data_IF_793624575196
#
_entry.id   IF_793624575196
#
_cell.length_a   1.000
_cell.length_b   1.000
_cell.length_c   1.000
_cell.angle_alpha   90.00
_cell.angle_beta   90.00
_cell.angle_gamma   90.00
#
_symmetry.space_group_name_H-M   'P 1'
#
loop_
_entity.id
_entity.type
_entity.pdbx_description
1 polymer ?
#
# COMPACT_ATOMS: atom_id res chain seq x y z
N UNK A 1 -7.42 -27.29 2.66
CA UNK A 1 -7.60 -26.14 1.49
C UNK A 1 -7.61 -24.96 1.58
N UNK A 2 -6.80 -24.65 0.76
CA UNK A 2 -6.71 -22.65 0.51
C UNK A 2 -8.15 -22.13 0.29
N UNK A 3 -8.67 -21.14 0.74
CA UNK A 3 -9.56 -20.35 0.32
C UNK A 3 -9.17 -19.68 -1.36
N UNK A 4 -9.94 -18.76 -2.23
CA UNK A 4 -9.51 -18.48 -3.25
C UNK A 4 -8.54 -17.75 -3.28
N UNK A 5 -7.55 -17.06 -4.27
CA UNK A 5 -6.80 -15.94 -4.14
C UNK A 5 -7.40 -14.71 -4.67
N UNK A 6 -8.42 -14.84 -4.97
CA UNK A 6 -9.40 -13.36 -4.96
C UNK A 6 -10.02 -12.75 -3.75
N UNK A 7 -9.90 -13.47 -2.71
CA UNK A 7 -10.35 -12.64 -1.47
C UNK A 7 -9.09 -12.63 -0.66
N UNK A 8 -9.13 -11.26 0.28
CA UNK A 8 -8.58 -10.85 0.69
C UNK A 8 -8.92 -10.83 2.56
N UNK A 9 -8.14 -11.36 3.32
CA UNK A 9 -8.30 -11.68 5.15
C UNK A 9 -7.89 -10.51 5.50
N UNK A 10 -8.41 -9.67 6.20
CA UNK A 10 -8.06 -8.47 7.12
C UNK A 10 -8.02 -8.82 7.83
N UNK A 11 -6.89 -9.26 9.34
CA UNK A 11 -6.90 -8.99 10.55
C UNK A 11 -7.16 -7.26 11.62
N UNK A 12 -7.61 -7.37 12.10
CA UNK A 12 -7.68 -6.22 13.26
C UNK A 12 -7.03 -6.37 14.33
N UNK A 13 -7.26 -7.61 15.08
CA UNK A 13 -6.30 -8.00 16.02
C UNK A 13 -5.37 -8.85 15.86
N UNK A 14 -4.16 -8.56 15.54
CA UNK A 14 -3.04 -9.40 15.50
C UNK A 14 -2.87 -10.32 16.56
N UNK A 15 -2.41 -11.39 16.49
CA UNK A 15 -2.08 -12.37 17.29
C UNK A 15 -0.99 -13.09 17.04
N UNK A 16 -0.56 -13.89 17.75
CA UNK A 16 0.55 -14.81 18.05
C UNK A 16 0.69 -15.78 16.96
N UNK A 17 -0.23 -16.52 16.52
CA UNK A 17 -0.65 -17.12 15.58
C UNK A 17 -0.85 -17.42 14.39
N UNK A 18 -0.43 -15.60 13.45
CA UNK A 18 -0.68 -15.40 12.58
C UNK A 18 -0.36 -15.96 11.36
N UNK A 19 0.93 -17.18 11.77
CA UNK A 19 1.61 -17.96 10.53
C UNK A 19 0.36 -19.15 10.42
N UNK A 20 -0.28 -19.30 11.66
CA UNK A 20 -1.28 -20.41 11.21
C UNK A 20 -2.68 -19.59 10.45
N UNK A 21 -2.78 -18.46 10.38
CA UNK A 21 -4.01 -17.99 9.45
C UNK A 21 -3.69 -17.70 7.78
N UNK A 22 -2.30 -17.46 7.76
CA UNK A 22 -1.27 -17.39 6.65
C UNK A 22 -1.72 -18.27 5.91
N UNK A 23 -1.60 -20.05 6.52
CA UNK A 23 -1.28 -21.36 6.12
C UNK A 23 -2.92 -21.21 5.65
N UNK A 24 -3.95 -20.49 6.00
CA UNK A 24 -5.69 -20.79 6.07
C UNK A 24 -6.01 -20.35 4.92
N UNK A 25 -5.52 -18.97 4.59
CA UNK A 25 -5.57 -17.55 3.68
C UNK A 25 -4.44 -17.43 2.67
N UNK A 26 -4.68 -17.27 1.72
CA UNK A 26 -3.55 -16.90 0.47
C UNK A 26 -3.02 -15.29 0.29
N UNK A 27 -4.12 -14.51 0.97
CA UNK A 27 -3.94 -13.41 1.08
C UNK A 27 -4.42 -12.94 2.44
N UNK A 28 -3.70 -12.92 3.36
CA UNK A 28 -3.52 -12.41 4.84
C UNK A 28 -2.82 -11.18 5.35
N UNK A 29 -3.46 -10.33 5.65
CA UNK A 29 -3.17 -9.10 5.88
C UNK A 29 -3.15 -8.94 7.10
N UNK A 30 -2.24 -8.10 8.21
CA UNK A 30 -2.88 -7.82 9.76
C UNK A 30 -2.66 -5.78 9.48
N UNK A 31 -3.62 -5.43 10.19
CA UNK A 31 -3.64 -3.75 10.39
C UNK A 31 -4.22 -3.49 11.76
N UNK A 32 -4.94 -2.15 11.68
CA UNK A 32 -5.26 -1.51 12.45
C UNK A 32 -6.48 -0.72 12.43
N UNK A 33 -7.78 -0.52 13.20
CA UNK A 33 -8.34 0.13 12.87
C UNK A 33 -8.22 1.59 11.89
N UNK A 34 -7.13 2.04 12.37
CA UNK A 34 -7.29 3.48 11.96
C UNK A 34 -6.81 3.16 10.44
N UNK A 35 -5.58 2.24 10.17
CA UNK A 35 -5.69 1.79 8.50
C UNK A 35 -6.40 1.20 7.93
N UNK A 36 -7.41 0.43 8.21
CA UNK A 36 -7.88 -0.45 7.34
C UNK A 36 -9.06 0.45 6.40
N UNK A 37 -9.48 1.49 6.83
CA UNK A 37 -10.17 2.27 5.83
C UNK A 37 -9.16 2.72 4.48
N UNK A 38 -8.00 3.54 5.13
CA UNK A 38 -7.58 3.98 3.94
C UNK A 38 -6.68 2.41 3.22
N UNK A 39 -6.38 1.58 3.58
CA UNK A 39 -6.13 0.28 3.28
C UNK A 39 -7.12 -0.49 1.87
N UNK A 40 -8.33 -0.23 1.96
CA UNK A 40 -9.55 -0.65 1.80
C UNK A 40 -9.54 0.23 0.48
N UNK A 41 -9.52 1.41 0.18
CA UNK A 41 -9.65 2.81 -0.87
C UNK A 41 -8.49 2.37 -1.57
N UNK A 42 -7.04 1.61 -0.71
CA UNK A 42 -5.84 1.87 -1.53
C UNK A 42 -6.27 0.61 -3.00
N UNK A 43 -6.28 -0.68 -2.44
CA UNK A 43 -6.92 -1.82 -2.87
C UNK A 43 -7.94 -1.49 -3.94
N UNK A 44 -9.00 -0.87 -3.63
CA UNK A 44 -10.17 -0.03 -4.83
C UNK A 44 -9.37 0.48 -5.83
N UNK A 45 -8.33 1.36 -5.36
CA UNK A 45 -8.23 2.10 -6.64
C UNK A 45 -6.88 1.82 -7.05
N UNK A 46 -5.77 1.07 -6.51
CA UNK A 46 -4.37 0.54 -7.38
C UNK A 46 -4.65 -1.08 -7.61
N UNK A 47 -4.84 -1.55 -6.82
CA UNK A 47 -5.28 -3.28 -7.49
C UNK A 47 -6.39 -3.75 -7.77
N UNK A 48 -7.35 -3.20 -7.96
CA UNK A 48 -8.92 -3.77 -8.89
C UNK A 48 -8.92 -2.87 -9.64
N UNK A 49 -9.19 -1.42 -9.43
CA UNK A 49 -9.10 -0.66 -11.10
C UNK A 49 -8.12 -0.80 -12.06
N UNK A 50 -8.42 -0.50 -13.37
CA UNK A 50 -7.03 -0.15 -14.40
C UNK A 50 -6.35 0.78 -13.98
N UNK A 51 -5.05 1.25 -13.69
CA UNK A 51 -4.61 2.53 -13.87
C UNK A 51 -3.24 2.43 -14.92
N UNK A 52 -2.86 3.54 -15.35
CA UNK A 52 -1.46 3.74 -16.33
C UNK A 52 -0.38 2.57 -15.82
N UNK A 53 -0.32 3.25 -14.36
CA UNK A 53 1.09 2.64 -13.86
C UNK A 53 0.25 1.56 -12.67
N UNK A 54 -0.27 0.56 -12.55
CA UNK A 54 -0.30 -0.49 -12.21
C UNK A 54 0.66 -1.33 -11.09
N UNK A 55 0.33 -1.75 -9.84
CA UNK A 55 0.80 -2.69 -9.01
C UNK A 55 0.64 -3.89 -9.90
N UNK A 56 1.17 -5.22 -9.13
CA UNK A 56 1.25 -6.19 -9.91
C UNK A 56 0.31 -6.70 -8.52
N UNK A 57 -0.74 -7.43 -8.30
CA UNK A 57 -1.41 -8.08 -7.49
C UNK A 57 -0.15 -9.14 -6.86
N UNK A 58 0.01 -10.07 -8.11
CA UNK A 58 1.20 -11.45 -7.37
C UNK A 58 2.52 -10.80 -6.81
N UNK A 59 2.66 -9.35 -6.88
CA UNK A 59 4.08 -8.96 -6.07
C UNK A 59 3.45 -8.75 -4.79
N UNK A 60 2.26 -7.72 -4.72
CA UNK A 60 1.81 -7.14 -3.52
C UNK A 60 1.66 -8.71 -2.50
N UNK A 61 1.27 -10.11 -2.96
CA UNK A 61 0.86 -11.22 -2.15
C UNK A 61 1.79 -12.08 -1.85
N UNK A 62 3.35 -11.33 -2.41
CA UNK A 62 4.35 -12.21 -2.48
C UNK A 62 4.89 -11.30 -1.08
N UNK A 63 4.96 -9.41 -0.94
CA UNK A 63 5.40 -9.04 0.15
C UNK A 63 4.56 -8.98 0.93
N UNK A 64 3.31 -9.63 0.91
CA UNK A 64 2.54 -9.14 2.25
C UNK A 64 2.48 -10.87 2.87
N UNK A 65 3.12 -11.90 2.56
CA UNK A 65 3.47 -13.14 3.22
C UNK A 65 4.80 -12.92 4.54
N UNK A 66 5.66 -12.09 3.26
CA UNK A 66 7.13 -12.27 4.28
C UNK A 66 6.65 -11.06 4.84
N UNK A 67 5.74 -9.73 4.89
CA UNK A 67 5.72 -8.83 5.66
C UNK A 67 3.93 -8.20 5.41
N UNK A 68 3.45 -8.95 6.44
CA UNK A 68 2.14 -8.87 6.73
C UNK A 68 1.45 -7.99 7.85
N UNK A 69 2.23 -7.10 8.45
CA UNK A 69 1.28 -6.12 9.18
C UNK A 69 1.76 -5.06 7.93
N UNK A 70 0.67 -4.25 8.15
CA UNK A 70 0.25 -3.24 7.20
C UNK A 70 -0.34 -1.73 8.07
N UNK A 71 0.43 -0.87 7.90
CA UNK A 71 -0.19 0.41 8.45
C UNK A 71 -0.34 1.40 7.04
N UNK A 72 -1.58 2.20 6.48
CA UNK A 72 -1.83 2.98 5.42
C UNK A 72 -1.79 4.62 6.06
N UNK A 73 -1.52 4.81 5.44
CA UNK A 73 -1.54 6.64 5.55
C UNK A 73 -2.17 7.48 4.24
N UNK A 74 -2.95 8.19 4.36
CA UNK A 74 -3.48 9.28 3.28
C UNK A 74 -3.34 10.92 3.70
N UNK A 75 -3.00 11.34 2.34
CA UNK A 75 -3.03 12.89 2.24
C UNK A 75 -3.03 13.46 1.11
N UNK A 76 -3.36 14.89 1.06
CA UNK A 76 -3.62 15.09 -0.17
C UNK A 76 -2.60 15.39 -0.89
N UNK A 77 -2.82 14.78 -2.34
CA UNK A 77 -2.37 15.02 -3.35
C UNK A 77 -1.71 16.59 -3.63
N UNK A 78 -0.03 16.52 -3.90
CA UNK A 78 0.54 17.37 -4.06
C UNK A 78 1.49 18.33 -2.48
N UNK A 79 1.20 17.06 -1.38
CA UNK A 79 1.83 16.88 0.01
C UNK A 79 2.69 15.81 0.47
N UNK A 80 3.96 15.82 0.76
CA UNK A 80 4.61 15.08 1.23
C UNK A 80 3.78 14.19 2.02
N UNK A 81 4.70 12.90 2.28
CA UNK A 81 3.90 11.79 3.29
C UNK A 81 5.57 11.33 4.10
N UNK A 82 5.65 11.42 5.27
CA UNK A 82 6.25 11.36 6.62
C UNK A 82 6.72 9.65 6.17
N UNK A 83 7.93 9.39 5.59
CA UNK A 83 8.38 8.38 5.17
C UNK A 83 8.81 7.47 6.70
N UNK A 84 8.06 6.30 6.63
CA UNK A 84 8.58 5.50 7.71
C UNK A 84 9.57 4.06 7.59
N UNK A 85 10.84 4.74 8.18
CA UNK A 85 11.99 4.22 7.89
C UNK A 85 12.05 2.86 8.37
N UNK A 86 11.54 2.41 9.36
CA UNK A 86 11.25 1.15 9.36
C UNK A 86 10.45 -0.15 8.89
N UNK A 87 9.84 0.78 7.89
CA UNK A 87 8.90 -0.04 7.10
C UNK A 87 9.65 -1.19 6.35
N UNK A 88 9.62 -2.45 5.77
CA UNK A 88 10.06 -3.17 4.58
C UNK A 88 9.82 -2.92 3.32
N UNK A 89 8.84 -2.56 2.89
CA UNK A 89 8.19 -2.25 1.95
C UNK A 89 6.79 -1.05 1.91
N UNK A 90 7.46 -0.15 0.69
CA UNK A 90 6.29 1.20 0.66
C UNK A 90 5.80 0.51 -0.48
N UNK A 91 4.05 0.58 -0.51
CA UNK A 91 3.64 0.60 -1.95
C UNK A 91 2.87 2.16 -1.78
N UNK A 92 3.34 3.32 -3.00
CA UNK A 92 3.09 4.66 -3.21
C UNK A 92 1.86 4.90 -4.37
N UNK A 93 0.63 5.13 -3.93
CA UNK A 93 -0.47 5.47 -4.94
C UNK A 93 -0.84 6.61 -4.56
N UNK A 94 -1.19 7.28 -6.20
CA UNK A 94 -0.98 8.49 -6.46
C UNK A 94 -2.29 8.39 -7.27
N UNK A 95 -3.48 9.49 -7.13
CA UNK A 95 -4.79 9.47 -7.79
C UNK A 95 -4.86 11.12 -8.10
N UNK A 96 -5.34 11.44 -9.08
CA UNK A 96 -5.09 12.83 -9.57
C UNK A 96 -5.35 12.26 -10.91
N UNK A 97 -6.13 13.79 -11.85
CA UNK A 97 -6.24 13.55 -13.14
C UNK A 97 -5.12 14.23 -14.03
N UNK A 98 -4.16 13.16 -14.43
CA UNK A 98 -3.26 13.13 -15.49
C UNK A 98 -2.70 14.35 -16.35
N UNK A 99 -4.14 14.85 -17.16
CA UNK A 99 -3.77 15.44 -17.88
C UNK A 99 -4.25 17.44 -17.15
N UNK A 100 -3.89 17.39 -15.77
CA UNK A 100 -4.07 18.69 -15.12
C UNK A 100 -3.31 19.20 -15.35
N UNK A 101 -3.12 20.62 -15.20
CA UNK A 101 -2.30 21.68 -15.14
C UNK A 101 -1.24 21.90 -13.58
N UNK A 102 -1.08 20.82 -12.55
CA UNK A 102 -0.78 20.70 -12.11
C UNK A 102 0.09 19.11 -11.31
N UNK A 103 -0.06 18.57 -12.69
CA UNK A 103 0.40 17.05 -12.09
C UNK A 103 2.31 17.30 -12.19
N UNK A 104 2.79 17.94 -13.19
CA UNK A 104 3.79 17.82 -12.84
C UNK A 104 4.48 18.45 -11.41
N UNK A 105 3.93 19.18 -11.03
CA UNK A 105 4.07 19.43 -9.34
C UNK A 105 3.87 18.54 -8.44
N UNK A 106 2.49 17.98 -8.69
CA UNK A 106 2.59 16.39 -8.05
C UNK A 106 3.67 15.34 -8.41
N UNK A 107 4.19 15.15 -9.36
CA UNK A 107 5.36 14.27 -9.76
C UNK A 107 6.82 14.62 -9.08
N UNK A 108 6.80 15.79 -8.82
CA UNK A 108 8.35 16.84 -8.39
C UNK A 108 7.82 16.33 -6.81
N UNK A 109 6.59 16.90 -6.31
CA UNK A 109 6.58 16.06 -4.90
C UNK A 109 6.48 15.29 -4.40
N UNK A 110 6.23 13.84 -4.99
CA UNK A 110 6.27 12.07 -5.35
C UNK A 110 7.99 11.71 -5.08
N UNK A 111 8.55 12.50 -6.15
CA UNK A 111 9.91 12.96 -6.22
C UNK A 111 10.84 13.09 -5.24
N UNK A 112 10.40 14.11 -4.37
CA UNK A 112 11.41 14.59 -3.39
C UNK A 112 10.68 13.53 -1.84
N UNK A 113 9.76 13.32 -2.18
CA UNK A 113 9.28 12.19 -1.26
C UNK A 113 10.06 11.01 -1.56
N UNK A 114 10.29 10.32 -2.54
CA UNK A 114 11.62 8.94 -2.46
C UNK A 114 12.83 9.58 -2.58
N UNK A 115 12.92 10.36 -2.57
CA UNK A 115 14.96 11.39 -1.98
C UNK A 115 14.87 10.88 -0.43
N UNK A 116 13.60 10.68 0.05
CA UNK A 116 13.66 10.71 1.59
C UNK A 116 13.92 9.27 2.26
N UNK A 117 13.50 8.56 1.31
CA UNK A 117 14.01 7.28 1.49
C UNK A 117 15.35 6.31 1.60
N UNK A 118 15.31 5.34 2.67
CA UNK A 118 16.26 4.53 2.71
C UNK A 118 16.63 4.05 1.20
N UNK A 119 17.81 3.29 0.90
CA UNK A 119 17.97 2.49 -0.12
C UNK A 119 17.60 0.88 0.45
N UNK A 120 17.23 0.11 1.11
CA UNK A 120 16.71 -0.79 1.93
C UNK A 120 15.85 -0.83 1.93
N UNK A 121 14.32 -0.28 1.52
CA UNK A 121 13.07 -0.43 1.27
C UNK A 121 12.55 -0.87 -0.01
N UNK A 122 12.16 -1.86 0.12
CA UNK A 122 11.42 -1.84 -1.38
C UNK A 122 10.36 -0.90 -1.87
N UNK A 123 10.57 0.03 -2.61
CA UNK A 123 9.33 0.74 -3.43
C UNK A 123 8.76 0.08 -4.44
N UNK A 124 6.99 0.50 -4.50
CA UNK A 124 6.08 -0.15 -6.14
C UNK A 124 5.63 1.43 -5.35
N UNK A 125 5.12 1.90 -6.88
CA UNK A 125 4.10 2.54 -7.16
C UNK A 125 3.46 2.91 -8.50
N UNK A 126 2.32 3.52 -8.17
CA UNK A 126 1.30 3.43 -8.65
C UNK A 126 0.25 4.74 -9.19
N UNK A 127 -0.16 5.47 -10.20
CA UNK A 127 -0.57 6.41 -10.65
C UNK A 127 -2.40 5.98 -11.17
N UNK A 128 -3.16 6.60 -10.28
CA UNK A 128 -4.57 6.71 -10.70
C UNK A 128 -5.00 7.43 -11.40
N UNK A 129 -5.68 7.43 -12.60
CA UNK A 129 -6.69 8.74 -13.36
C UNK A 129 -7.49 8.92 -12.36
N UNK A 130 -7.63 9.75 -11.66
CA UNK A 130 -9.06 10.17 -10.78
C UNK A 130 -9.02 11.98 -10.08
N UNK A 131 -10.67 11.63 -9.74
CA UNK A 131 -10.67 13.46 -9.07
C UNK A 131 -10.31 13.28 -7.87
N UNK A 132 -10.07 12.21 -7.14
CA UNK A 132 -9.98 11.88 -5.40
C UNK A 132 -8.90 13.08 -4.73
N UNK A 133 -8.03 13.31 -6.08
CA UNK A 133 -6.76 13.70 -5.71
C UNK A 133 -6.18 13.63 -4.41
N UNK A 134 -5.71 12.62 -4.44
CA UNK A 134 -5.29 11.66 -2.89
C UNK A 134 -3.70 11.18 -3.19
N UNK A 135 -2.74 11.01 -2.24
CA UNK A 135 -2.06 9.77 -1.72
C UNK A 135 -2.38 9.09 -1.15
N UNK A 136 -2.18 7.36 -0.84
CA UNK A 136 -2.37 6.48 -0.40
C UNK A 136 -0.82 6.03 -0.39
N UNK A 137 -0.27 5.81 1.01
CA UNK A 137 0.68 4.80 1.03
C UNK A 137 0.65 3.87 1.95
N UNK A 138 1.21 2.30 1.42
CA UNK A 138 0.83 1.30 2.41
C UNK A 138 2.68 1.17 3.19
N UNK A 139 2.73 1.16 4.43
CA UNK A 139 3.73 0.55 4.51
C UNK A 139 3.75 -1.08 5.37
N UNK A 140 4.37 -1.70 4.80
CA UNK A 140 4.59 -3.31 5.13
C UNK A 140 5.88 -3.51 6.03
N UNK A 141 5.35 -4.40 7.53
CA UNK A 141 6.82 -4.43 8.32
C UNK A 141 6.34 -6.19 8.77
N UNK A 142 7.88 -6.35 9.04
CA UNK A 142 7.90 -7.67 9.77
C UNK A 142 7.13 -7.73 11.36
N UNK A 143 5.91 -8.59 11.10
CA UNK A 143 5.26 -8.57 12.33
C UNK A 143 6.97 -9.13 13.72
N UNK A 144 6.24 -8.70 15.10
CA UNK A 144 7.04 -8.60 16.08
C UNK A 144 6.87 -9.71 17.07
N UNK A 145 7.74 -10.69 16.93
CA UNK A 145 6.22 -12.20 17.43
C UNK A 145 6.66 -12.00 18.89
#
# INVERSE_FOLDING_TARGET
MKHPKTCFVIDLHPCANYKHLQKLWDNYIMTDVESVGILLNFIHHHLVNPSRITFSIQEFREYSVTYPLVRAVSTEIGKKVTIDSNAKAIYYGLCFELNCEFADSYMKTFNENLDEMGEDIGLQWSIQNSTDNVVEVLYLYEPKV
#
